data_IF_031640962823
#
_entry.id   IF_031640962823
#
_cell.length_a   1.000
_cell.length_b   1.000
_cell.length_c   1.000
_cell.angle_alpha   90.00
_cell.angle_beta   90.00
_cell.angle_gamma   90.00
#
_symmetry.space_group_name_H-M   'P 1'
#
loop_
_entity.id
_entity.type
_entity.pdbx_description
1 polymer ?
#
# COMPACT_ATOMS: atom_id res chain seq x y z
N UNK A 1 10.65 6.77 -17.64
CA UNK A 1 11.44 6.69 -16.66
C UNK A 1 10.28 6.62 -15.55
N UNK A 2 9.36 5.61 -15.19
CA UNK A 2 8.64 6.04 -13.80
C UNK A 2 9.51 5.34 -12.63
N UNK A 3 9.46 6.81 -12.04
CA UNK A 3 10.02 6.76 -10.52
C UNK A 3 8.76 7.47 -10.07
N UNK A 4 8.87 6.54 -8.50
CA UNK A 4 7.92 7.12 -7.70
C UNK A 4 8.70 7.87 -6.56
N UNK A 5 8.63 8.81 -6.62
CA UNK A 5 8.80 9.67 -5.70
C UNK A 5 8.40 9.44 -3.86
N UNK A 6 8.87 9.07 -2.71
CA UNK A 6 8.15 8.18 -1.81
C UNK A 6 7.40 9.85 -0.44
N UNK A 7 8.45 11.03 -1.25
CA UNK A 7 7.68 12.00 0.30
C UNK A 7 6.14 12.57 -0.60
N UNK A 8 6.42 12.64 -1.98
CA UNK A 8 4.71 12.86 -2.67
C UNK A 8 4.34 11.86 -2.88
N UNK A 9 3.88 10.65 -2.69
CA UNK A 9 3.51 9.85 -2.66
C UNK A 9 2.43 9.87 -1.16
N UNK A 10 3.40 9.74 0.15
CA UNK A 10 2.79 9.91 1.49
C UNK A 10 2.33 11.85 1.38
N UNK A 11 2.24 12.32 1.14
CA UNK A 11 1.90 13.48 1.52
C UNK A 11 0.39 13.39 0.53
N UNK A 12 0.90 12.99 -0.75
CA UNK A 12 -0.77 12.48 -1.78
C UNK A 12 -1.71 11.38 -0.72
N UNK A 13 -1.40 10.24 -0.04
CA UNK A 13 -1.67 9.53 0.81
C UNK A 13 -2.39 10.48 2.50
N UNK A 14 -1.73 11.24 3.10
CA UNK A 14 -1.96 11.82 3.98
C UNK A 14 -3.32 12.92 3.54
N UNK A 15 -3.13 13.67 2.43
CA UNK A 15 -4.33 14.25 1.88
C UNK A 15 -5.77 13.80 1.81
N UNK A 16 -5.56 12.90 0.82
CA UNK A 16 -6.14 11.64 0.50
C UNK A 16 -7.22 11.21 1.81
N UNK A 17 -6.57 10.78 2.86
CA UNK A 17 -6.90 10.27 3.74
C UNK A 17 -7.47 11.35 5.27
N UNK A 18 -7.24 12.42 5.22
CA UNK A 18 -7.69 13.56 5.94
C UNK A 18 -9.16 14.14 4.85
N UNK A 19 -8.95 13.92 3.43
CA UNK A 19 -10.25 14.44 2.80
C UNK A 19 -11.00 12.71 2.43
N UNK A 20 -10.75 12.28 2.71
CA UNK A 20 -11.82 10.87 2.86
C UNK A 20 -12.56 10.98 4.44
N UNK A 21 -11.96 11.08 5.72
CA UNK A 21 -12.38 11.07 7.06
C UNK A 21 -13.26 12.93 6.95
N UNK A 22 -13.17 13.74 6.45
CA UNK A 22 -14.19 15.05 6.15
C UNK A 22 -15.24 14.41 5.95
N UNK A 23 -15.31 13.92 4.51
CA UNK A 23 -16.27 13.44 3.66
C UNK A 23 -16.92 12.39 4.45
N UNK A 24 -16.86 11.87 5.52
CA UNK A 24 -17.31 10.85 6.01
C UNK A 24 -18.31 11.16 7.36
N UNK A 25 -17.41 12.01 7.77
CA UNK A 25 -18.18 13.16 8.29
C UNK A 25 -19.30 14.03 7.90
N UNK A 26 -18.79 14.67 6.65
CA UNK A 26 -20.53 15.23 5.97
C UNK A 26 -21.44 14.33 5.60
N UNK A 27 -21.37 13.41 5.24
CA UNK A 27 -21.79 12.33 5.05
C UNK A 27 -23.15 11.46 6.47
N UNK A 28 -22.19 11.31 7.20
CA UNK A 28 -22.93 11.51 8.82
C UNK A 28 -23.89 12.72 8.80
N UNK A 29 -23.69 13.91 8.67
CA UNK A 29 -24.34 15.05 8.85
C UNK A 29 -25.94 15.10 8.03
N UNK A 30 -25.41 14.70 6.87
CA UNK A 30 -26.13 13.94 5.43
C UNK A 30 -27.42 13.46 5.62
N UNK A 31 -26.80 12.01 6.40
CA UNK A 31 -27.88 10.99 7.29
C UNK A 31 -28.50 11.25 7.99
N UNK A 32 -27.97 12.34 8.95
CA UNK A 32 -28.54 12.55 10.48
C UNK A 32 -29.96 13.45 9.40
N UNK A 33 -29.90 14.28 8.69
CA UNK A 33 -30.62 15.31 8.44
C UNK A 33 -31.84 14.67 7.72
N UNK A 34 -31.24 13.55 6.69
CA UNK A 34 -32.40 12.60 6.24
C UNK A 34 -33.65 11.90 6.87
N UNK A 35 -32.59 11.48 8.29
CA UNK A 35 -33.30 10.70 9.34
C UNK A 35 -34.74 11.48 10.02
N UNK A 36 -34.04 12.50 10.39
CA UNK A 36 -34.86 14.00 11.04
C UNK A 36 -36.03 13.88 9.90
N UNK A 37 -35.28 14.08 8.55
CA UNK A 37 -36.80 14.59 7.41
C UNK A 37 -37.47 13.34 7.36
N UNK A 38 -37.16 11.85 7.65
CA UNK A 38 -38.07 10.94 7.43
C UNK A 38 -39.13 10.74 8.57
N UNK A 39 -38.56 11.32 9.53
CA UNK A 39 -39.38 11.79 10.71
C UNK A 39 -40.68 12.42 11.07
N UNK A 40 -40.80 13.14 9.75
CA UNK A 40 -41.87 13.90 9.92
C UNK A 40 -43.15 13.47 9.44
N UNK A 41 -42.97 12.72 10.01
CA UNK A 41 -44.78 11.67 9.65
C UNK A 41 -45.92 12.63 9.95
N UNK A 42 -46.06 13.23 11.08
CA UNK A 42 -47.05 14.47 11.39
C UNK A 42 -47.09 15.63 10.46
N UNK A 43 -45.77 16.31 10.18
CA UNK A 43 -45.51 17.70 9.56
C UNK A 43 -45.69 17.57 8.36
N UNK A 44 -45.53 16.40 7.55
CA UNK A 44 -45.28 16.06 6.24
C UNK A 44 -45.98 15.22 5.81
N UNK A 45 -47.22 14.92 5.74
CA UNK A 45 -48.53 14.01 5.82
C UNK A 45 -48.64 13.47 4.27
N UNK A 46 -49.64 12.70 3.94
CA UNK A 46 -50.59 12.22 3.08
C UNK A 46 -49.48 11.56 1.84
N UNK A 47 -50.34 10.98 0.80
CA UNK A 47 -49.14 9.88 -0.16
C UNK A 47 -48.58 10.88 -0.86
N UNK A 48 -48.25 12.14 -1.36
CA UNK A 48 -47.12 12.95 -1.63
C UNK A 48 -45.90 12.78 -0.94
N UNK A 49 -46.40 12.99 0.83
CA UNK A 49 -45.16 13.13 1.70
C UNK A 49 -44.84 11.94 2.16
N UNK A 50 -45.64 10.76 2.38
CA UNK A 50 -45.28 9.13 2.38
C UNK A 50 -44.50 8.69 1.01
N UNK A 51 -44.72 9.34 -0.24
CA UNK A 51 -44.06 8.79 -0.90
C UNK A 51 -42.78 9.45 -1.13
N UNK A 52 -42.26 10.75 -0.61
CA UNK A 52 -41.38 11.59 -1.02
C UNK A 52 -39.86 11.03 0.50
N UNK A 53 -40.75 10.82 1.59
CA UNK A 53 -39.98 9.82 2.76
C UNK A 53 -39.66 9.07 1.92
N UNK A 54 -40.41 8.31 2.02
CA UNK A 54 -39.52 6.52 1.45
C UNK A 54 -38.98 6.81 0.39
N UNK A 55 -39.28 7.88 -0.43
CA UNK A 55 -38.04 7.94 -1.53
C UNK A 55 -36.29 8.09 -0.54
N UNK A 56 -36.61 8.70 0.34
CA UNK A 56 -35.01 8.94 1.05
C UNK A 56 -34.75 7.86 1.88
N UNK A 57 -35.76 7.29 2.22
CA UNK A 57 -35.55 5.73 3.50
C UNK A 57 -35.18 4.56 2.74
N UNK A 58 -36.08 4.71 2.02
CA UNK A 58 -35.40 3.41 0.35
C UNK A 58 -34.62 3.28 -0.04
N UNK A 59 -34.16 4.77 -0.75
CA UNK A 59 -32.75 5.04 -1.59
C UNK A 59 -31.74 5.57 -0.88
N UNK A 60 -31.89 6.71 -0.18
CA UNK A 60 -30.68 7.26 0.09
C UNK A 60 -29.86 6.74 1.23
N UNK A 61 -30.92 6.12 2.43
CA UNK A 61 -30.05 5.65 3.84
C UNK A 61 -29.33 4.72 3.65
N UNK A 62 -29.68 3.59 2.49
CA UNK A 62 -28.75 2.52 1.79
C UNK A 62 -27.79 2.98 1.09
N UNK A 63 -27.87 3.75 0.31
CA UNK A 63 -27.00 4.67 -0.44
C UNK A 63 -25.93 5.55 0.75
N UNK A 64 -26.07 5.70 1.29
CA UNK A 64 -25.38 6.64 2.63
C UNK A 64 -24.42 5.32 3.44
N UNK A 65 -25.14 4.79 3.47
CA UNK A 65 -24.65 3.34 4.55
C UNK A 65 -23.03 2.69 3.36
N UNK A 66 -23.95 2.73 2.09
CA UNK A 66 -22.66 1.97 0.98
C UNK A 66 -21.72 2.60 1.03
N UNK A 67 -21.78 3.88 0.78
CA UNK A 67 -20.91 5.12 0.82
C UNK A 67 -20.09 5.20 1.49
N UNK A 68 -20.33 4.79 3.55
CA UNK A 68 -19.71 5.15 4.21
C UNK A 68 -18.93 3.85 4.40
N UNK A 69 -19.24 2.87 4.21
CA UNK A 69 -18.41 1.65 3.90
C UNK A 69 -17.08 1.53 3.00
N UNK A 70 -17.58 1.74 2.07
CA UNK A 70 -16.61 2.01 1.00
C UNK A 70 -15.91 3.53 1.33
N UNK A 71 -15.79 4.57 1.73
CA UNK A 71 -14.73 5.15 2.61
C UNK A 71 -14.02 4.75 4.03
N UNK A 72 -14.26 3.64 4.36
CA UNK A 72 -13.58 2.85 5.67
C UNK A 72 -12.92 1.66 4.64
N UNK A 73 -13.44 1.29 3.79
CA UNK A 73 -12.43 0.57 2.97
C UNK A 73 -11.31 0.69 2.18
N UNK A 74 -12.01 2.08 1.76
CA UNK A 74 -10.90 2.90 0.93
C UNK A 74 -9.89 3.17 2.07
N UNK A 75 -10.10 4.12 3.16
CA UNK A 75 -8.90 4.61 3.99
C UNK A 75 -8.06 2.99 4.45
N UNK A 76 -8.54 2.24 5.17
CA UNK A 76 -7.98 1.20 5.30
C UNK A 76 -7.29 0.26 4.21
N UNK A 77 -6.92 0.60 2.90
CA UNK A 77 -6.28 0.21 2.00
C UNK A 77 -5.54 1.19 1.72
N UNK A 78 -5.28 2.33 2.00
CA UNK A 78 -4.37 3.62 1.82
C UNK A 78 -3.14 3.83 3.51
N UNK A 79 -3.99 3.19 4.28
CA UNK A 79 -3.03 3.11 4.94
C UNK A 79 -2.44 1.41 5.68
N UNK A 80 -2.86 0.29 4.63
CA UNK A 80 -2.20 -0.84 4.13
C UNK A 80 -0.91 -0.10 3.13
N UNK A 81 -1.12 0.67 2.05
CA UNK A 81 -0.33 1.34 1.12
C UNK A 81 0.88 1.87 1.75
N UNK A 82 0.67 2.87 2.60
CA UNK A 82 1.59 3.74 3.51
C UNK A 82 2.24 3.05 4.34
N UNK A 83 1.99 2.00 5.18
CA UNK A 83 2.64 0.65 5.90
C UNK A 83 3.84 -0.56 4.78
N UNK A 84 3.26 -0.41 3.43
CA UNK A 84 3.73 -1.30 2.22
C UNK A 84 4.75 -0.35 1.57
N UNK A 85 4.69 0.90 1.65
CA UNK A 85 5.75 1.65 1.11
C UNK A 85 6.83 1.94 1.74
N UNK A 86 6.58 2.27 3.29
CA UNK A 86 7.51 2.05 4.01
C UNK A 86 8.73 0.98 4.28
N UNK A 87 7.97 -0.46 4.20
CA UNK A 87 8.30 -1.39 4.10
C UNK A 87 9.88 -1.34 3.26
N UNK A 88 9.04 -1.04 1.86
CA UNK A 88 10.07 -1.06 0.64
C UNK A 88 11.21 0.09 0.83
N UNK A 89 10.27 1.54 0.90
CA UNK A 89 11.59 2.18 0.75
C UNK A 89 10.98 3.20 2.59
N UNK A 90 12.31 2.87 3.39
CA UNK A 90 11.80 3.66 4.72
C UNK A 90 12.44 5.21 4.65
N UNK A 91 13.47 5.37 3.38
CA UNK A 91 14.22 6.96 3.02
C UNK A 91 12.62 7.83 2.78
N UNK A 92 12.46 8.88 3.57
CA UNK A 92 11.56 9.93 3.19
C UNK A 92 11.96 11.01 1.86
N UNK A 93 13.90 10.30 1.85
CA UNK A 93 13.83 11.46 0.33
C UNK A 93 14.24 9.74 -1.10
N UNK A 94 13.97 8.86 -0.42
CA UNK A 94 13.82 7.70 -1.34
C UNK A 94 12.81 7.78 -2.21
N UNK A 95 13.90 6.80 -3.49
CA UNK A 95 13.25 6.77 -5.29
C UNK A 95 12.57 5.18 -5.17
N UNK A 96 11.58 5.25 -5.77
CA UNK A 96 11.30 3.42 -6.00
C UNK A 96 11.50 4.04 -7.82
N UNK A 97 12.76 3.15 -8.55
CA UNK A 97 12.76 2.83 -10.05
C UNK A 97 11.97 1.77 -10.57
N UNK A 98 10.95 2.26 -11.29
CA UNK A 98 10.49 0.52 -11.91
C UNK A 98 11.08 -0.41 -12.66
N UNK A 99 11.79 0.08 -13.63
CA UNK A 99 12.95 -0.77 -13.96
C UNK A 99 13.93 -1.40 -13.20
N UNK A 100 14.39 -0.67 -12.48
CA UNK A 100 15.45 -1.61 -11.09
C UNK A 100 14.75 -2.96 -10.31
N UNK A 101 13.32 -2.55 -9.75
CA UNK A 101 12.43 -3.60 -9.27
C UNK A 101 11.90 -4.56 -10.70
N UNK A 102 12.08 -4.21 -11.83
CA UNK A 102 11.45 -5.34 -12.57
C UNK A 102 12.39 -6.36 -13.65
N UNK A 103 13.25 -5.59 -13.93
CA UNK A 103 14.80 -6.30 -14.85
C UNK A 103 15.96 -6.20 -14.18
N UNK A 104 16.41 -5.08 -13.51
CA UNK A 104 17.86 -4.88 -13.10
C UNK A 104 18.20 -5.83 -12.00
N UNK A 105 17.52 -5.39 -10.72
CA UNK A 105 17.61 -5.70 -9.66
C UNK A 105 17.56 -7.42 -9.72
N UNK A 106 17.23 -8.12 -10.73
CA UNK A 106 17.47 -9.70 -10.77
C UNK A 106 19.00 -10.01 -11.43
N UNK A 107 19.05 -9.10 -12.63
CA UNK A 107 20.52 -9.19 -13.31
C UNK A 107 21.57 -8.99 -12.29
N UNK A 108 21.40 -7.97 -11.51
CA UNK A 108 22.35 -7.66 -10.70
C UNK A 108 22.81 -8.34 -9.40
N UNK A 109 21.70 -9.46 -8.82
CA UNK A 109 21.81 -10.16 -8.14
C UNK A 109 22.31 -11.58 -8.94
N UNK A 110 21.93 -11.84 -9.65
CA UNK A 110 23.03 -12.77 -10.45
C UNK A 110 24.20 -12.83 -10.73
N UNK A 111 24.59 -11.16 -11.00
CA UNK A 111 25.82 -11.05 -11.26
C UNK A 111 26.65 -11.43 -10.74
N UNK A 112 26.53 -10.66 -8.95
CA UNK A 112 26.68 -10.52 -7.75
C UNK A 112 26.86 -12.04 -7.51
N UNK A 113 26.31 -12.93 -7.38
CA UNK A 113 25.78 -14.18 -7.36
C UNK A 113 27.40 -15.06 -7.71
N UNK A 114 27.71 -14.99 -9.71
CA UNK A 114 28.23 -15.19 -10.14
C UNK A 114 29.84 -14.68 -9.87
N UNK A 115 30.08 -13.74 -9.42
CA UNK A 115 31.18 -12.82 -8.85
C UNK A 115 31.74 -13.73 -7.77
N UNK A 116 30.68 -13.73 -6.96
CA UNK A 116 30.80 -14.72 -5.40
C UNK A 116 31.32 -16.00 -5.57
N UNK A 117 31.18 -16.99 -6.22
CA UNK A 117 30.89 -18.25 -7.27
C UNK A 117 32.54 -18.08 -7.84
N UNK A 118 32.86 -17.35 -8.21
CA UNK A 118 34.40 -16.74 -8.93
C UNK A 118 35.30 -16.90 -8.02
N UNK A 119 35.34 -15.76 -6.97
CA UNK A 119 35.93 -15.56 -6.34
C UNK A 119 36.55 -16.50 -5.18
N UNK A 120 35.47 -17.46 -5.02
CA UNK A 120 35.36 -18.64 -4.10
C UNK A 120 36.00 -19.37 -4.27
N UNK A 121 35.94 -20.03 -6.19
CA UNK A 121 36.91 -20.63 -6.43
C UNK A 121 38.20 -20.53 -6.80
N UNK A 122 38.38 -19.13 -6.96
CA UNK A 122 39.95 -18.85 -7.05
C UNK A 122 40.63 -18.48 -5.53
N UNK A 123 39.76 -18.28 -4.23
CA UNK A 123 40.27 -18.52 -3.78
C UNK A 123 40.83 -20.10 -3.22
N UNK A 124 39.91 -21.01 -3.26
CA UNK A 124 40.07 -22.29 -3.03
C UNK A 124 41.20 -23.08 -3.88
N UNK A 125 41.29 -22.09 -5.39
CA UNK A 125 42.68 -22.54 -5.63
C UNK A 125 43.95 -22.07 -5.15
N UNK A 126 43.74 -20.82 -4.90
CA UNK A 126 45.27 -20.51 -3.77
C UNK A 126 45.33 -21.30 -3.01
N UNK A 127 44.59 -21.70 -1.95
CA UNK A 127 44.28 -22.63 -0.69
C UNK A 127 44.98 -24.08 -1.32
N UNK A 128 44.50 -24.23 -2.10
CA UNK A 128 44.88 -25.97 -2.68
C UNK A 128 46.45 -25.98 -2.93
N UNK A 129 47.13 -24.78 -3.36
CA UNK A 129 48.55 -24.34 -4.09
C UNK A 129 49.37 -24.72 -2.67
N UNK A 130 48.70 -24.06 -1.65
CA UNK A 130 49.68 -24.34 -0.49
C UNK A 130 49.55 -25.14 0.79
N UNK A 131 48.38 -26.34 0.13
CA UNK A 131 47.84 -26.92 0.70
C UNK A 131 48.85 -28.31 1.50
N UNK A 132 49.77 -28.84 0.85
CA UNK A 132 51.33 -29.29 1.33
C UNK A 132 52.08 -28.52 2.25
N UNK A 133 52.02 -27.32 2.65
CA UNK A 133 52.90 -26.63 3.41
C UNK A 133 51.37 -26.37 4.96
N UNK A 134 50.91 -26.21 4.35
CA UNK A 134 49.26 -25.52 5.82
C UNK A 134 48.12 -26.31 5.46
N UNK A 135 47.16 -26.98 6.30
CA UNK A 135 45.83 -27.54 6.18
C UNK A 135 44.93 -26.39 6.42
N UNK A 136 44.54 -25.76 5.30
CA UNK A 136 43.53 -24.68 5.42
C UNK A 136 42.17 -25.34 4.57
N UNK A 137 41.24 -25.24 5.58
CA UNK A 137 39.66 -25.92 5.17
C UNK A 137 39.12 -24.90 3.99
N UNK A 138 38.60 -25.41 2.44
CA UNK A 138 37.88 -24.47 1.49
C UNK A 138 36.60 -23.57 1.74
N UNK A 139 36.70 -22.40 0.93
CA UNK A 139 35.69 -21.55 1.31
C UNK A 139 33.95 -21.76 0.77
N UNK A 140 33.00 -22.11 1.17
CA UNK A 140 31.66 -22.68 0.72
C UNK A 140 31.13 -21.18 0.82
N UNK A 141 30.22 -21.09 -0.45
CA UNK A 141 29.86 -19.87 -0.92
C UNK A 141 28.06 -20.39 -1.21
N UNK A 142 27.70 -21.75 -0.64
CA UNK A 142 26.03 -22.03 -0.88
C UNK A 142 25.23 -21.46 -0.34
N UNK A 143 25.42 -20.58 0.70
CA UNK A 143 24.71 -19.60 1.28
C UNK A 143 24.17 -18.18 0.03
N UNK A 144 25.30 -18.49 -0.65
CA UNK A 144 24.78 -16.96 -1.60
C UNK A 144 24.40 -17.36 -2.95
N UNK A 145 24.21 -18.87 -3.04
CA UNK A 145 23.99 -19.39 -4.77
C UNK A 145 22.42 -20.27 -4.66
#
# INVERSE_FOLDING_TARGET
MKVLDVADLQIGLDQTLESLKRQQNEMSEVEAAIQGFIELEDSFKGKGGEAIRGFYEEVHVPFISYYQSFLEDYQSRLQIMKAELFNVEPAINGVIVEPFLTGELQHRLQHVADQTATLTDEANSIIFSVQDIVSVPHLNDSEFL
#
